data_IF_063944270539
#
_entry.id   IF_063944270539
#
_cell.length_a   1.000
_cell.length_b   1.000
_cell.length_c   1.000
_cell.angle_alpha   90.00
_cell.angle_beta   90.00
_cell.angle_gamma   90.00
#
_symmetry.space_group_name_H-M   'P 1'
#
loop_
_entity.id
_entity.type
_entity.pdbx_description
1 polymer ?
#
# COMPACT_ATOMS: atom_id res chain seq x y z
N UNK A 1 -40.63 47.10 47.68
CA UNK A 1 -41.39 46.54 47.02
C UNK A 1 -41.41 46.50 45.83
N UNK A 2 -41.22 45.23 44.69
CA UNK A 2 -40.57 44.77 43.73
C UNK A 2 -40.15 43.54 43.91
N UNK A 3 -41.08 42.63 43.79
CA UNK A 3 -40.39 41.16 43.75
C UNK A 3 -40.77 40.76 41.84
N UNK A 4 -39.89 40.06 41.58
CA UNK A 4 -39.80 39.62 40.10
C UNK A 4 -38.58 38.80 39.78
N UNK A 5 -39.32 37.50 39.50
CA UNK A 5 -38.70 36.17 39.38
C UNK A 5 -37.56 36.14 38.45
N UNK A 6 -36.40 35.61 39.16
CA UNK A 6 -35.15 34.38 37.85
C UNK A 6 -35.44 33.08 38.20
N UNK A 7 -35.63 32.01 37.40
CA UNK A 7 -36.36 30.72 37.60
C UNK A 7 -34.13 30.06 37.71
N UNK A 8 -34.45 29.46 38.66
CA UNK A 8 -33.18 28.46 38.90
C UNK A 8 -33.53 27.10 38.16
N UNK A 9 -33.15 27.12 36.72
CA UNK A 9 -33.08 25.45 36.48
C UNK A 9 -32.64 25.11 37.10
N UNK A 10 -33.07 23.43 37.17
CA UNK A 10 -31.17 22.44 37.56
C UNK A 10 -30.82 21.74 36.44
N UNK A 11 -29.51 21.55 36.76
CA UNK A 11 -28.83 20.83 35.93
C UNK A 11 -29.47 20.03 34.95
N UNK A 12 -29.33 19.45 33.76
CA UNK A 12 -29.68 18.39 32.57
C UNK A 12 -28.81 17.42 33.22
N UNK A 13 -28.91 16.42 33.29
CA UNK A 13 -27.77 15.19 33.84
C UNK A 13 -27.00 14.24 32.28
N UNK A 14 -27.34 15.12 30.97
CA UNK A 14 -26.60 14.50 29.98
C UNK A 14 -25.54 15.11 29.32
N UNK A 15 -24.74 15.59 30.14
CA UNK A 15 -23.71 16.04 29.22
C UNK A 15 -22.00 16.14 30.71
N UNK A 16 -21.41 14.57 30.27
CA UNK A 16 -20.13 14.43 30.99
C UNK A 16 -18.56 14.45 29.65
N UNK A 17 -17.92 15.14 29.89
CA UNK A 17 -16.59 15.35 29.14
C UNK A 17 -15.36 13.92 29.15
N UNK A 18 -15.81 13.63 27.86
CA UNK A 18 -15.24 12.55 27.52
C UNK A 18 -12.93 12.89 27.76
N UNK A 19 -12.92 12.13 28.88
CA UNK A 19 -11.65 12.19 29.34
C UNK A 19 -11.53 11.99 30.78
N UNK A 20 -12.05 10.06 30.94
CA UNK A 20 -11.00 9.44 32.10
C UNK A 20 -10.26 8.40 31.45
N UNK A 21 -9.52 7.71 32.48
CA UNK A 21 -9.05 6.98 31.97
C UNK A 21 -8.87 4.96 32.12
N UNK A 22 -10.46 5.14 32.08
CA UNK A 22 -11.11 3.95 32.58
C UNK A 22 -12.01 3.27 31.70
N UNK A 23 -11.60 3.56 30.23
CA UNK A 23 -12.27 2.22 29.06
C UNK A 23 -10.97 1.67 28.81
N UNK A 24 -9.99 0.79 29.77
CA UNK A 24 -9.14 0.18 28.97
C UNK A 24 -9.55 -1.28 30.34
N UNK A 25 -9.20 -2.01 29.24
CA UNK A 25 -10.27 -3.81 29.95
C UNK A 25 -11.98 -3.75 29.57
N UNK A 26 -11.65 -3.52 27.90
CA UNK A 26 -12.76 -5.36 27.61
C UNK A 26 -12.55 -5.44 26.37
N UNK A 27 -11.81 -5.97 26.24
CA UNK A 27 -11.35 -7.03 24.44
C UNK A 27 -10.49 -8.04 24.93
N UNK A 28 -10.58 -9.10 26.09
CA UNK A 28 -10.46 -9.97 25.87
C UNK A 28 -11.45 -10.98 25.87
N UNK A 29 -11.72 -11.79 24.69
CA UNK A 29 -12.94 -12.80 24.83
C UNK A 29 -12.07 -13.72 23.29
N UNK A 30 -11.52 -14.94 23.41
CA UNK A 30 -11.03 -15.53 22.69
C UNK A 30 -12.21 -16.24 21.85
N UNK A 31 -12.15 -16.50 20.72
CA UNK A 31 -13.28 -17.42 19.81
C UNK A 31 -12.30 -18.82 19.40
N UNK A 32 -12.10 -19.61 20.52
CA UNK A 32 -11.90 -21.10 20.34
C UNK A 32 -12.87 -21.99 19.70
N UNK A 33 -13.08 -22.45 18.62
CA UNK A 33 -13.94 -23.54 18.42
C UNK A 33 -13.47 -24.15 16.81
N UNK A 34 -12.41 -25.51 17.44
CA UNK A 34 -11.86 -26.58 16.68
C UNK A 34 -11.11 -27.39 17.48
N UNK A 35 -11.70 -28.68 17.76
CA UNK A 35 -11.67 -29.61 18.20
C UNK A 35 -9.92 -30.00 17.90
N UNK A 36 -8.96 -30.86 18.53
CA UNK A 36 -7.89 -31.43 17.85
C UNK A 36 -8.22 -32.46 17.37
N UNK A 37 -8.43 -32.96 16.22
CA UNK A 37 -8.40 -34.19 15.21
C UNK A 37 -6.82 -34.49 14.65
N UNK A 38 -6.53 -35.33 14.96
CA UNK A 38 -4.95 -35.95 14.57
C UNK A 38 -5.14 -36.17 12.86
N UNK A 39 -4.70 -35.82 12.55
CA UNK A 39 -4.50 -35.16 10.87
C UNK A 39 -3.19 -35.90 10.53
N UNK A 40 -2.47 -36.97 9.99
CA UNK A 40 -1.62 -37.73 9.32
C UNK A 40 -0.95 -36.47 8.38
N UNK A 41 0.43 -35.86 8.89
CA UNK A 41 0.84 -35.06 8.03
C UNK A 41 0.74 -35.70 6.71
N UNK A 42 0.25 -35.18 5.60
CA UNK A 42 0.10 -35.05 3.66
C UNK A 42 1.05 -33.79 4.04
N UNK A 43 2.06 -34.48 3.13
CA UNK A 43 2.61 -32.96 2.24
C UNK A 43 1.81 -31.80 1.83
N UNK A 44 1.13 -31.01 2.34
CA UNK A 44 0.31 -29.63 1.95
C UNK A 44 1.86 -28.92 1.31
N UNK A 45 1.87 -29.01 0.20
CA UNK A 45 2.41 -27.92 -0.40
C UNK A 45 2.44 -27.18 -0.59
N UNK A 46 3.12 -26.01 0.58
CA UNK A 46 2.84 -24.54 1.24
C UNK A 46 2.37 -23.86 -0.38
N UNK A 47 1.35 -23.18 -0.49
CA UNK A 47 0.79 -22.59 -1.76
C UNK A 47 2.24 -21.14 -1.70
N UNK A 48 2.79 -21.07 -3.07
CA UNK A 48 3.46 -19.46 -2.67
C UNK A 48 3.12 -19.03 -3.96
N UNK A 49 3.58 -17.50 -3.48
CA UNK A 49 2.98 -16.31 -5.12
C UNK A 49 3.84 -17.09 -5.73
N UNK A 50 3.47 -16.76 -7.04
CA UNK A 50 4.15 -16.90 -8.24
C UNK A 50 4.75 -15.92 -8.72
N UNK A 51 6.45 -16.51 -9.17
CA UNK A 51 7.65 -15.44 -9.66
C UNK A 51 7.30 -14.92 -11.28
N UNK A 52 7.58 -13.88 -11.38
CA UNK A 52 7.90 -13.51 -12.93
C UNK A 52 8.79 -12.87 -12.63
N UNK A 53 10.13 -13.55 -13.69
CA UNK A 53 11.28 -13.28 -14.34
C UNK A 53 11.18 -12.34 -15.51
N UNK A 54 11.62 -10.62 -14.95
CA UNK A 54 11.84 -9.46 -15.98
C UNK A 54 13.48 -9.51 -16.35
N UNK A 55 14.43 -10.13 -15.72
CA UNK A 55 15.94 -10.29 -16.50
C UNK A 55 16.07 -10.84 -17.55
N UNK A 56 15.04 -11.02 -18.37
CA UNK A 56 15.85 -11.13 -19.86
C UNK A 56 16.02 -10.41 -20.67
N UNK A 57 17.33 -10.59 -21.56
CA UNK A 57 18.58 -9.47 -21.99
C UNK A 57 17.57 -8.46 -23.22
N UNK A 58 16.47 -8.99 -23.86
CA UNK A 58 15.86 -8.19 -24.88
C UNK A 58 14.52 -8.42 -24.37
N UNK A 59 13.65 -7.62 -23.63
CA UNK A 59 12.22 -7.78 -22.74
C UNK A 59 11.92 -6.17 -23.60
N UNK A 60 11.95 -5.96 -24.76
CA UNK A 60 11.16 -4.84 -25.66
C UNK A 60 9.74 -5.09 -26.11
N UNK A 61 8.66 -4.27 -26.16
CA UNK A 61 7.48 -4.64 -26.73
C UNK A 61 7.58 -5.03 -28.23
N UNK A 62 7.06 -6.41 -28.46
CA UNK A 62 6.78 -7.25 -30.06
C UNK A 62 7.67 -8.10 -29.85
N UNK A 63 8.59 -8.43 -29.05
CA UNK A 63 9.70 -9.56 -29.24
C UNK A 63 8.80 -10.77 -28.16
N UNK A 64 9.35 -12.18 -28.48
CA UNK A 64 8.98 -13.27 -27.83
C UNK A 64 8.77 -13.12 -26.80
N UNK A 65 10.29 -12.63 -25.75
CA UNK A 65 9.87 -12.69 -24.65
C UNK A 65 9.39 -11.92 -23.85
N UNK A 66 8.59 -10.47 -24.61
CA UNK A 66 7.96 -9.56 -23.91
C UNK A 66 6.63 -10.25 -23.96
N UNK A 67 6.58 -10.88 -24.88
CA UNK A 67 4.79 -11.72 -24.81
C UNK A 67 4.72 -12.53 -24.22
N UNK A 68 5.99 -13.14 -23.43
CA UNK A 68 6.02 -14.66 -22.90
C UNK A 68 5.59 -13.51 -21.15
N UNK A 69 6.65 -13.04 -21.08
CA UNK A 69 6.53 -12.31 -19.82
C UNK A 69 5.01 -11.69 -19.26
N UNK A 70 4.66 -10.86 -20.45
CA UNK A 70 3.30 -9.87 -20.25
C UNK A 70 2.36 -11.68 -20.33
N UNK A 71 2.56 -12.32 -20.75
CA UNK A 71 1.52 -13.83 -20.35
C UNK A 71 1.45 -14.14 -19.24
N UNK A 72 2.31 -14.38 -18.63
CA UNK A 72 2.91 -14.46 -17.31
C UNK A 72 2.38 -13.58 -16.39
N UNK A 73 2.70 -12.00 -16.45
CA UNK A 73 1.78 -10.91 -15.67
C UNK A 73 0.42 -10.95 -16.08
N UNK A 74 -0.36 -11.40 -16.89
CA UNK A 74 -1.74 -11.11 -17.04
C UNK A 74 -2.02 -12.61 -16.58
N UNK A 75 -1.51 -13.26 -16.84
CA UNK A 75 -2.18 -14.77 -15.83
C UNK A 75 -2.33 -14.60 -14.35
N UNK A 76 -0.99 -14.32 -13.72
CA UNK A 76 -0.59 -14.03 -12.40
C UNK A 76 -1.72 -12.68 -11.72
N UNK A 77 -1.97 -11.93 -12.04
CA UNK A 77 -2.34 -10.21 -12.03
C UNK A 77 -4.16 -11.12 -12.12
N UNK A 78 -4.35 -11.60 -13.45
CA UNK A 78 -5.60 -12.19 -13.34
C UNK A 78 -6.30 -13.36 -11.88
N UNK A 79 -5.39 -14.02 -11.80
CA UNK A 79 -5.74 -15.53 -10.69
C UNK A 79 -5.32 -14.80 -9.29
N UNK A 80 -4.66 -13.85 -9.32
CA UNK A 80 -4.17 -13.35 -7.52
C UNK A 80 -4.17 -12.08 -7.06
N UNK A 81 -4.44 -11.01 -8.56
CA UNK A 81 -3.91 -9.43 -8.24
C UNK A 81 -2.48 -9.41 -7.62
N UNK A 82 -1.62 -10.33 -7.63
CA UNK A 82 -0.10 -9.98 -7.03
C UNK A 82 0.69 -11.04 -7.61
N UNK A 83 1.87 -10.49 -7.63
CA UNK A 83 2.74 -11.57 -7.99
C UNK A 83 4.05 -11.44 -7.26
N UNK A 84 5.38 -12.19 -7.32
CA UNK A 84 6.73 -12.15 -6.97
C UNK A 84 7.18 -10.95 -8.41
N UNK A 85 8.32 -10.63 -8.60
CA UNK A 85 8.63 -9.79 -9.48
C UNK A 85 10.50 -9.89 -9.49
N UNK A 86 11.42 -10.82 -10.42
CA UNK A 86 12.56 -10.71 -10.05
C UNK A 86 13.02 -9.58 -11.31
N UNK A 87 14.27 -8.47 -10.93
CA UNK A 87 14.15 -7.72 -11.51
C UNK A 87 15.73 -6.82 -11.38
N UNK A 88 16.56 -7.27 -12.08
CA UNK A 88 17.68 -6.74 -11.93
C UNK A 88 18.67 -5.79 -12.49
N UNK A 89 18.07 -4.73 -12.94
CA UNK A 89 18.29 -3.76 -13.42
C UNK A 89 18.76 -2.70 -12.31
N UNK A 90 17.90 -2.95 -11.12
CA UNK A 90 18.59 -2.29 -10.13
C UNK A 90 20.09 -2.90 -9.25
N UNK A 91 21.31 -2.34 -9.68
CA UNK A 91 22.40 -3.08 -8.77
C UNK A 91 22.03 -3.12 -7.49
N UNK A 92 22.54 -4.73 -7.23
CA UNK A 92 22.47 -4.70 -5.60
C UNK A 92 22.99 -4.39 -4.77
N UNK A 93 23.78 -3.33 -4.63
CA UNK A 93 24.38 -2.76 -3.98
C UNK A 93 24.25 -1.53 -3.88
N UNK A 94 23.20 -0.80 -4.69
CA UNK A 94 22.18 0.30 -4.51
C UNK A 94 20.81 -0.02 -3.82
N UNK A 95 20.16 -1.17 -4.61
CA UNK A 95 19.49 -2.13 -3.28
C UNK A 95 19.66 -1.91 -1.71
N UNK A 96 20.55 -2.34 -1.53
CA UNK A 96 21.46 -2.59 0.08
C UNK A 96 21.99 -1.06 0.28
N UNK A 97 22.33 -0.60 -0.10
CA UNK A 97 22.77 0.97 0.64
C UNK A 97 21.65 1.88 0.31
N UNK A 98 20.13 1.38 -0.57
CA UNK A 98 18.75 2.46 -0.23
C UNK A 98 18.32 2.06 1.13
N UNK A 99 18.13 0.88 1.50
CA UNK A 99 17.84 0.32 2.87
C UNK A 99 18.30 0.72 3.61
N UNK A 100 19.59 1.10 3.53
CA UNK A 100 20.49 1.52 4.76
C UNK A 100 20.29 3.24 4.74
N UNK A 101 19.72 3.79 3.87
CA UNK A 101 19.35 5.01 3.95
C UNK A 101 17.75 5.24 4.78
N UNK A 102 16.94 4.55 4.50
CA UNK A 102 15.71 3.77 4.97
C UNK A 102 15.98 3.94 6.51
N UNK A 103 16.99 2.89 7.06
CA UNK A 103 17.29 2.81 8.46
C UNK A 103 17.58 4.19 8.75
N UNK A 104 18.56 4.80 8.38
CA UNK A 104 19.18 6.49 9.15
C UNK A 104 17.64 7.34 9.25
N UNK A 105 17.19 7.64 7.99
CA UNK A 105 15.43 8.39 7.84
C UNK A 105 14.72 7.89 9.62
N UNK A 106 14.83 6.83 9.64
CA UNK A 106 14.09 6.34 11.00
C UNK A 106 14.60 6.15 12.50
N UNK A 107 15.95 6.55 12.46
CA UNK A 107 16.42 7.05 13.03
C UNK A 107 16.66 8.56 14.19
N UNK A 108 16.29 9.29 13.18
CA UNK A 108 15.88 10.50 13.53
C UNK A 108 14.99 10.44 14.67
N UNK A 109 14.80 11.35 15.31
CA UNK A 109 14.32 12.12 16.41
C UNK A 109 13.03 12.00 16.16
N UNK A 110 11.79 11.59 17.20
CA UNK A 110 10.40 11.44 16.79
C UNK A 110 9.89 12.87 16.79
N UNK A 111 10.54 14.07 17.26
CA UNK A 111 10.00 15.39 16.86
C UNK A 111 10.56 16.02 15.66
N UNK A 112 11.96 15.51 14.91
CA UNK A 112 12.17 15.73 13.37
C UNK A 112 11.00 15.43 12.52
N UNK A 113 11.08 13.54 13.11
CA UNK A 113 9.89 12.75 11.94
C UNK A 113 9.08 13.63 11.70
N UNK A 114 8.06 14.02 12.75
CA UNK A 114 6.75 14.64 12.47
C UNK A 114 6.82 16.21 11.89
N UNK A 115 8.31 16.87 11.51
CA UNK A 115 8.33 18.28 10.60
C UNK A 115 7.55 17.56 9.15
N UNK A 116 7.78 16.31 8.74
CA UNK A 116 6.95 15.85 7.52
C UNK A 116 5.69 15.94 7.58
N UNK A 117 4.89 16.95 6.89
CA UNK A 117 3.79 16.88 6.63
C UNK A 117 3.28 16.93 5.18
N UNK A 118 2.02 16.52 4.92
CA UNK A 118 1.54 16.61 3.20
C UNK A 118 0.31 16.54 3.51
N UNK A 119 -0.59 17.72 2.74
CA UNK A 119 -2.04 17.71 2.32
C UNK A 119 -2.60 16.48 1.36
N UNK A 120 -1.79 15.69 1.08
CA UNK A 120 -2.33 14.49 0.09
C UNK A 120 -2.25 13.28 1.64
N UNK A 121 -3.68 12.93 2.23
CA UNK A 121 -3.70 11.34 3.06
C UNK A 121 -2.69 10.90 2.73
N UNK A 122 -2.26 9.93 4.38
CA UNK A 122 -1.45 8.97 4.67
C UNK A 122 -0.34 9.78 4.16
N UNK A 123 0.25 10.57 3.16
CA UNK A 123 2.25 10.80 2.98
C UNK A 123 2.98 11.39 3.72
N UNK A 124 1.93 12.43 5.08
CA UNK A 124 2.94 12.63 6.22
C UNK A 124 3.34 11.59 6.75
N UNK A 125 4.50 12.05 7.38
CA UNK A 125 4.76 10.88 8.67
C UNK A 125 3.77 10.10 9.48
N UNK A 126 3.83 9.12 9.02
CA UNK A 126 2.88 8.01 10.22
C UNK A 126 3.49 7.83 11.10
N UNK A 127 2.88 7.62 12.11
CA UNK A 127 3.89 7.05 13.79
C UNK A 127 3.15 7.51 14.94
N UNK A 128 2.35 7.12 15.43
CA UNK A 128 1.81 7.74 16.44
C UNK A 128 2.75 7.18 17.88
N UNK A 129 3.17 7.98 18.65
CA UNK A 129 3.43 7.50 20.11
C UNK A 129 1.78 7.81 21.19
N UNK A 130 1.63 7.10 21.95
CA UNK A 130 2.64 6.02 22.45
C UNK A 130 2.06 4.75 21.73
N UNK A 131 2.98 3.79 22.39
CA UNK A 131 2.60 2.17 21.79
C UNK A 131 1.49 2.10 21.91
N UNK A 132 1.18 1.19 20.88
CA UNK A 132 1.88 0.12 20.72
C UNK A 132 2.18 0.29 18.92
N UNK A 133 2.02 1.42 18.40
CA UNK A 133 2.33 0.74 16.91
C UNK A 133 3.84 0.30 16.36
N UNK A 134 3.55 -0.55 15.94
CA UNK A 134 4.88 -1.14 15.38
C UNK A 134 4.84 -0.78 13.67
N UNK A 135 4.14 0.13 13.15
CA UNK A 135 4.93 0.97 12.22
C UNK A 135 4.54 2.15 11.88
N UNK A 136 5.88 2.81 11.19
CA UNK A 136 6.03 4.10 10.92
C UNK A 136 6.40 4.39 9.41
N UNK A 137 5.88 5.19 9.16
CA UNK A 137 6.31 5.70 7.63
C UNK A 137 6.27 6.86 7.37
N UNK A 138 7.14 7.18 6.03
CA UNK A 138 7.10 8.79 5.08
C UNK A 138 6.54 8.35 3.65
N UNK A 139 6.14 8.95 3.03
CA UNK A 139 5.67 9.41 1.89
C UNK A 139 6.45 10.40 1.34
N UNK A 140 7.05 10.09 0.05
CA UNK A 140 7.74 11.32 -0.66
C UNK A 140 6.98 11.28 -2.29
N UNK A 141 6.53 12.44 -2.63
CA UNK A 141 5.72 12.46 -3.81
C UNK A 141 6.42 12.53 -4.96
N UNK A 142 6.65 12.04 -6.17
CA UNK A 142 7.12 12.19 -6.93
C UNK A 142 8.67 11.69 -7.26
N UNK A 143 9.15 10.78 -6.15
CA UNK A 143 10.76 10.48 -5.99
C UNK A 143 11.78 10.81 -6.96
N UNK A 144 11.27 10.42 -8.36
CA UNK A 144 11.78 10.50 -9.69
C UNK A 144 12.27 12.14 -10.04
N UNK A 145 11.66 12.83 -9.57
CA UNK A 145 12.17 14.45 -9.94
C UNK A 145 13.28 14.66 -8.09
N UNK A 146 14.14 15.16 -8.23
CA UNK A 146 14.83 14.97 -7.67
C UNK A 146 14.70 16.68 -6.70
N UNK A 147 14.12 17.35 -7.21
CA UNK A 147 13.76 18.88 -6.02
C UNK A 147 13.29 18.37 -5.05
N UNK A 148 11.98 16.94 -5.36
CA UNK A 148 10.68 16.30 -4.21
C UNK A 148 11.44 15.87 -3.29
N UNK A 149 12.94 14.46 -3.90
CA UNK A 149 13.76 14.35 -2.47
C UNK A 149 14.46 15.06 -2.12
N UNK A 150 15.06 16.40 -2.62
CA UNK A 150 15.52 17.07 -1.43
C UNK A 150 14.99 17.80 -1.21
N UNK A 151 13.59 18.57 -1.37
CA UNK A 151 12.89 19.09 -0.48
C UNK A 151 12.24 18.27 0.94
N UNK A 152 11.95 17.26 0.59
CA UNK A 152 11.78 16.02 1.57
C UNK A 152 13.18 16.15 2.25
N UNK A 153 14.32 16.05 2.33
CA UNK A 153 15.50 15.93 2.99
C UNK A 153 15.65 16.90 3.98
N UNK A 154 15.46 18.10 3.25
CA UNK A 154 15.50 19.42 3.71
C UNK A 154 14.24 19.99 5.05
N UNK A 155 13.68 19.06 5.21
CA UNK A 155 12.26 19.67 6.45
C UNK A 155 13.06 18.82 7.33
N UNK A 156 13.46 17.22 7.10
CA UNK A 156 14.21 16.55 8.27
C UNK A 156 15.81 16.83 8.67
N UNK A 157 16.63 17.21 7.84
CA UNK A 157 17.88 17.51 8.13
C UNK A 157 18.10 19.32 7.98
N UNK A 158 18.71 19.92 8.86
CA UNK A 158 19.24 20.99 9.09
C UNK A 158 19.82 21.79 7.88
N UNK A 159 20.87 20.96 7.05
CA UNK A 159 21.55 21.02 5.70
C UNK A 159 21.11 20.49 4.78
N UNK A 160 20.00 19.35 5.15
CA UNK A 160 19.65 18.98 3.76
C UNK A 160 20.42 17.51 3.97
N UNK A 161 19.84 16.74 3.53
CA UNK A 161 21.08 15.19 3.08
C UNK A 161 20.99 15.10 1.15
N UNK A 162 21.95 15.46 0.45
CA UNK A 162 22.21 15.40 -0.76
C UNK A 162 22.33 13.97 -1.09
N UNK A 163 22.82 13.09 0.07
CA UNK A 163 23.45 11.68 -0.32
C UNK A 163 22.27 10.93 -0.47
N UNK A 164 21.38 10.97 0.13
CA UNK A 164 20.26 10.53 0.49
C UNK A 164 19.06 10.71 -0.46
N UNK A 165 19.10 12.24 -0.45
CA UNK A 165 17.91 12.44 -2.08
C UNK A 165 18.80 11.59 -3.21
N UNK A 166 20.13 11.74 -3.63
CA UNK A 166 20.49 11.72 -4.83
C UNK A 166 20.10 9.45 -4.73
N UNK A 167 20.46 8.79 -3.97
CA UNK A 167 20.19 7.58 -3.64
C UNK A 167 18.42 7.13 -3.99
N UNK A 168 17.87 8.08 -3.06
CA UNK A 168 16.16 7.86 -3.14
C UNK A 168 15.48 8.10 -4.65
N UNK A 169 16.23 9.31 -5.34
CA UNK A 169 16.02 9.72 -6.67
C UNK A 169 16.31 8.25 -7.52
N UNK A 170 17.61 8.03 -7.52
CA UNK A 170 17.81 6.80 -8.58
C UNK A 170 17.04 5.47 -8.24
N UNK A 171 17.04 4.90 -7.33
CA UNK A 171 16.44 3.78 -6.94
C UNK A 171 14.29 4.11 -7.56
N UNK A 172 13.99 5.32 -6.92
CA UNK A 172 12.74 5.03 -7.52
C UNK A 172 12.57 5.79 -8.57
N UNK A 173 13.92 5.94 -9.33
CA UNK A 173 13.42 6.46 -11.21
C UNK A 173 13.46 4.82 -11.72
N UNK A 174 14.64 4.06 -10.95
CA UNK A 174 14.60 2.69 -11.86
C UNK A 174 13.07 2.16 -11.35
N UNK A 175 12.63 1.90 -10.07
CA UNK A 175 11.54 1.18 -9.92
C UNK A 175 9.96 1.95 -10.74
N UNK A 176 10.17 3.19 -11.07
CA UNK A 176 9.47 3.51 -11.62
C UNK A 176 9.41 3.24 -13.35
N UNK A 177 10.72 3.24 -14.04
CA UNK A 177 10.04 2.41 -15.01
C UNK A 177 9.99 0.82 -14.97
N UNK A 178 10.70 0.43 -14.11
CA UNK A 178 9.94 -1.06 -13.97
C UNK A 178 8.33 -1.00 -13.99
N UNK A 179 7.62 -0.32 -13.17
CA UNK A 179 6.26 0.44 -12.94
C UNK A 179 5.73 0.54 -14.18
N UNK A 180 6.25 1.13 -15.32
CA UNK A 180 5.80 1.31 -16.36
C UNK A 180 5.81 0.52 -17.51
N UNK A 181 6.86 -0.68 -17.40
CA UNK A 181 6.65 -1.92 -18.10
C UNK A 181 5.84 -3.02 -17.52
N UNK A 182 5.58 -2.88 -16.80
CA UNK A 182 4.50 -4.32 -15.94
C UNK A 182 2.96 -3.37 -16.07
N UNK A 183 2.83 -2.13 -15.97
CA UNK A 183 1.96 -1.74 -16.55
C UNK A 183 1.13 -1.37 -18.08
N UNK A 184 2.11 -1.34 -18.49
CA UNK A 184 2.17 -1.44 -20.47
C UNK A 184 1.78 -3.04 -20.48
N UNK A 185 2.36 -3.89 -19.98
CA UNK A 185 2.04 -5.33 -20.04
C UNK A 185 0.33 -5.69 -19.40
N UNK A 186 0.18 -4.93 -18.88
CA UNK A 186 -1.13 -5.37 -18.59
C UNK A 186 -2.33 -4.56 -19.66
N UNK A 187 -2.30 -3.18 -19.58
CA UNK A 187 -2.74 -2.66 -20.47
C UNK A 187 -3.23 -3.70 -22.02
N UNK A 188 -1.57 -3.80 -22.53
CA UNK A 188 -1.61 -4.95 -24.24
C UNK A 188 -2.66 -5.86 -23.93
N UNK A 189 -2.29 -6.51 -22.47
CA UNK A 189 -2.95 -7.98 -22.42
C UNK A 189 -4.56 -7.47 -22.60
N UNK A 190 -5.15 -5.93 -22.21
CA UNK A 190 -6.41 -6.39 -21.78
C UNK A 190 -7.33 -5.35 -22.97
N UNK A 191 -5.89 -5.43 -24.61
CA UNK A 191 -6.21 -4.70 -25.77
C UNK A 191 -6.41 -3.34 -25.46
N UNK A 192 -6.13 -2.54 -24.58
CA UNK A 192 -6.14 -1.23 -23.97
C UNK A 192 -4.91 -0.41 -24.68
N UNK A 193 -4.57 -0.54 -25.51
CA UNK A 193 -3.28 -0.04 -26.22
C UNK A 193 -3.93 1.62 -26.69
N UNK A 194 -4.59 2.17 -27.08
CA UNK A 194 -5.24 3.04 -27.84
C UNK A 194 -5.45 3.99 -26.24
N UNK A 195 -5.13 3.51 -25.24
CA UNK A 195 -5.30 4.19 -23.86
C UNK A 195 -3.94 4.36 -23.37
N UNK A 196 -3.01 3.94 -23.41
CA UNK A 196 -1.60 3.47 -22.92
C UNK A 196 -1.53 4.83 -22.72
N UNK A 197 -0.87 5.85 -23.98
CA UNK A 197 -0.33 7.41 -23.49
C UNK A 197 -1.14 8.67 -22.62
N UNK A 198 -2.39 8.47 -22.58
CA UNK A 198 -3.61 8.89 -21.53
C UNK A 198 -3.29 8.59 -20.36
N UNK A 199 -2.91 6.85 -20.57
CA UNK A 199 -3.33 6.38 -18.81
C UNK A 199 -1.61 6.66 -18.29
N UNK A 200 -0.54 6.31 -18.65
CA UNK A 200 0.31 6.99 -18.03
C UNK A 200 1.31 8.12 -17.99
N UNK A 201 0.57 8.93 -18.74
CA UNK A 201 0.84 10.72 -18.69
C UNK A 201 -0.09 11.36 -17.68
N UNK A 202 -1.16 9.96 -17.06
CA UNK A 202 -2.27 11.23 -15.80
C UNK A 202 -1.79 10.55 -14.79
N UNK A 203 -0.45 10.32 -14.50
CA UNK A 203 -0.14 9.00 -13.31
C UNK A 203 1.22 9.84 -13.48
N UNK A 204 0.76 10.07 -11.52
CA UNK A 204 2.28 10.33 -10.79
C UNK A 204 2.46 8.93 -9.65
N UNK A 205 3.22 9.17 -8.77
CA UNK A 205 3.65 8.32 -8.14
C UNK A 205 3.86 8.61 -6.53
N UNK A 206 3.57 7.48 -5.59
CA UNK A 206 4.41 8.40 -3.66
C UNK A 206 5.41 7.14 -3.62
N UNK A 207 6.87 6.78 -3.33
CA UNK A 207 7.52 6.25 -2.67
C UNK A 207 7.06 6.63 -1.18
N UNK A 208 6.87 5.25 -0.41
CA UNK A 208 6.34 5.13 0.87
C UNK A 208 7.21 4.35 1.11
N UNK A 209 8.12 4.63 2.76
CA UNK A 209 9.30 4.08 3.27
C UNK A 209 8.75 3.73 4.43
N UNK A 210 8.87 2.78 4.94
CA UNK A 210 7.97 2.29 5.61
C UNK A 210 8.90 1.19 6.73
N UNK A 211 9.00 1.70 8.27
CA UNK A 211 9.64 0.53 9.11
C UNK A 211 8.65 0.01 10.04
N UNK A 212 8.73 -1.36 10.11
CA UNK A 212 8.28 -2.31 11.73
C UNK A 212 9.00 -2.83 12.17
N UNK A 213 8.40 -2.47 13.44
CA UNK A 213 9.39 -3.06 14.75
C UNK A 213 9.16 -3.95 14.88
N UNK A 214 10.66 -4.77 15.76
CA UNK A 214 10.25 -6.19 16.50
C UNK A 214 9.09 -5.80 17.51
N UNK A 215 8.00 -7.15 17.62
CA UNK A 215 7.19 -7.16 18.94
C UNK A 215 7.80 -7.34 19.73
N UNK A 216 7.19 -7.04 21.05
CA UNK A 216 7.37 -6.94 22.05
C UNK A 216 7.35 -8.38 22.94
N UNK A 217 6.11 -9.21 21.87
CA UNK A 217 5.97 -10.88 22.25
C UNK A 217 6.69 -11.46 21.60
N UNK A 218 6.59 -12.34 21.47
CA UNK A 218 6.68 -13.56 21.20
C UNK A 218 5.90 -14.12 19.92
N UNK A 219 4.57 -13.86 19.99
CA UNK A 219 3.70 -13.98 19.18
C UNK A 219 3.50 -12.64 18.13
N UNK A 220 3.72 -13.92 17.17
CA UNK A 220 3.60 -12.74 16.06
C UNK A 220 2.17 -11.80 15.71
N UNK A 221 2.86 -10.63 15.31
CA UNK A 221 1.78 -9.45 15.81
C UNK A 221 1.03 -8.70 14.40
N UNK A 222 0.29 -8.63 14.31
CA UNK A 222 -0.49 -7.47 13.22
C UNK A 222 0.10 -6.18 13.20
N UNK A 223 1.41 -5.67 12.49
CA UNK A 223 1.61 -4.54 12.31
C UNK A 223 0.92 -3.53 11.50
N UNK A 224 0.73 -4.35 10.27
CA UNK A 224 -0.58 -3.66 9.62
C UNK A 224 -1.83 -4.74 9.11
N UNK A 225 -3.08 -4.30 9.34
CA UNK A 225 -4.28 -5.20 9.17
C UNK A 225 -4.23 -5.25 7.75
N UNK A 226 -5.40 -6.12 7.19
CA UNK A 226 -6.15 -6.88 6.26
C UNK A 226 -6.74 -5.42 5.70
N UNK A 227 -5.85 -5.07 4.55
CA UNK A 227 -6.51 -4.21 3.87
C UNK A 227 -6.23 -4.49 2.37
N UNK A 228 -6.80 -3.46 1.55
CA UNK A 228 -6.63 -3.06 0.10
C UNK A 228 -5.66 -2.15 -0.41
N UNK A 229 -5.07 -2.07 -1.35
CA UNK A 229 -4.26 -0.77 -1.76
C UNK A 229 -5.64 0.23 -2.54
N UNK A 230 -4.73 1.28 -2.57
CA UNK A 230 -6.23 2.27 -3.12
C UNK A 230 -5.74 3.04 -4.76
N UNK A 231 -4.61 2.48 -4.62
CA UNK A 231 -4.03 3.39 -5.89
C UNK A 231 -4.37 1.92 -7.34
N UNK A 232 -3.60 2.53 -7.87
CA UNK A 232 -2.94 1.49 -8.90
C UNK A 232 -2.59 0.87 -9.21
N UNK A 233 -1.21 0.39 -8.62
CA UNK A 233 -0.68 -0.76 -8.37
C UNK A 233 0.92 0.13 -7.56
N UNK A 234 1.39 -1.29 -6.66
CA UNK A 234 2.66 -1.26 -6.27
C UNK A 234 3.43 -1.71 -6.54
N UNK A 235 4.50 -1.65 -6.07
CA UNK A 235 6.11 -2.21 -6.03
C UNK A 235 6.40 -1.83 -4.57
N UNK A 236 6.38 -3.36 -4.12
CA UNK A 236 6.87 -3.40 -3.10
C UNK A 236 8.22 -3.94 -2.90
N UNK A 237 9.29 -3.37 -2.22
CA UNK A 237 10.55 -4.19 -1.48
C UNK A 237 11.30 -4.30 -0.43
N UNK A 238 11.59 -4.93 0.30
CA UNK A 238 11.78 -4.75 2.00
C UNK A 238 13.67 -5.70 1.89
N UNK A 239 14.11 -5.63 3.02
CA UNK A 239 14.96 -6.13 3.95
C UNK A 239 14.34 -7.80 3.89
N UNK A 240 15.55 -8.73 4.42
CA UNK A 240 15.63 -10.35 4.77
C UNK A 240 14.83 -10.62 5.78
N UNK A 241 13.87 -9.36 6.23
CA UNK A 241 12.58 -9.94 7.13
C UNK A 241 11.80 -9.72 6.90
N UNK A 242 10.81 -11.53 6.38
CA UNK A 242 9.52 -11.36 5.85
C UNK A 242 8.32 -11.44 6.93
N UNK A 243 7.07 -11.05 6.89
CA UNK A 243 6.06 -10.34 7.26
C UNK A 243 4.98 -9.62 6.46
N UNK A 244 5.07 -10.19 5.05
CA UNK A 244 3.96 -9.71 3.99
C UNK A 244 3.36 -10.83 4.33
N UNK A 245 1.78 -10.73 3.87
CA UNK A 245 0.45 -11.91 3.91
C UNK A 245 -0.25 -11.37 2.67
N UNK A 246 -0.26 -12.28 1.61
CA UNK A 246 -1.31 -11.98 0.81
C UNK A 246 -3.03 -12.84 0.66
N UNK A 247 -3.98 -12.50 0.53
CA UNK A 247 -4.93 -13.32 0.67
C UNK A 247 -5.70 -14.03 -0.46
N UNK A 248 -5.46 -15.08 -0.71
CA UNK A 248 -6.60 -15.94 -1.87
C UNK A 248 -7.51 -15.11 -2.32
N UNK A 249 -8.07 -15.60 -3.52
CA UNK A 249 -9.12 -15.67 -3.44
C UNK A 249 -10.63 -16.06 -2.90
N UNK A 250 -9.73 -17.79 -2.58
CA UNK A 250 -10.43 -18.50 -1.47
C UNK A 250 -10.38 -18.26 0.09
N UNK A 251 -9.84 -16.79 -0.22
CA UNK A 251 -9.60 -16.69 1.82
C UNK A 251 -7.94 -16.88 2.47
N UNK A 252 -7.56 -17.80 1.85
CA UNK A 252 -6.91 -18.13 2.29
C UNK A 252 -5.15 -17.32 2.52
N UNK A 253 -4.60 -17.06 3.39
CA UNK A 253 -3.12 -16.60 3.71
C UNK A 253 -1.78 -16.57 3.19
N UNK A 254 -1.36 -16.55 2.29
CA UNK A 254 -0.38 -17.14 1.75
C UNK A 254 1.24 -15.60 2.66
N UNK A 255 2.05 -16.59 3.19
CA UNK A 255 3.64 -15.76 3.49
C UNK A 255 4.17 -15.62 2.29
N UNK A 256 4.29 -13.98 1.84
CA UNK A 256 5.32 -13.42 0.93
C UNK A 256 6.56 -13.78 1.28
N UNK A 257 7.41 -14.54 0.80
CA UNK A 257 8.91 -14.55 0.88
C UNK A 257 9.67 -13.65 0.13
N UNK A 258 10.64 -12.71 0.15
CA UNK A 258 11.74 -12.24 -0.62
C UNK A 258 12.98 -12.37 -0.10
N UNK A 259 13.27 -13.63 -0.11
CA UNK A 259 14.69 -14.00 0.11
C UNK A 259 15.50 -13.85 -0.91
N UNK A 260 15.21 -13.68 -2.12
CA UNK A 260 15.95 -13.73 -3.23
C UNK A 260 16.45 -12.42 -3.80
N UNK A 261 17.92 -11.96 -3.54
CA UNK A 261 18.22 -10.60 -4.45
C UNK A 261 17.32 -10.34 -5.69
N UNK A 262 17.12 -8.95 -6.03
CA UNK A 262 16.47 -8.55 -7.28
C UNK A 262 14.95 -8.74 -6.97
N UNK A 263 14.20 -9.19 -5.83
CA UNK A 263 13.10 -9.48 -5.48
C UNK A 263 12.08 -8.44 -5.27
N UNK A 264 10.72 -8.52 -6.19
CA UNK A 264 9.88 -7.40 -5.70
C UNK A 264 8.54 -7.91 -5.68
N UNK A 265 7.68 -7.40 -4.77
CA UNK A 265 6.24 -7.81 -4.79
C UNK A 265 5.17 -6.59 -5.17
N UNK A 266 4.52 -7.11 -6.74
CA UNK A 266 3.74 -6.24 -7.15
C UNK A 266 1.88 -7.02 -6.82
N UNK A 267 1.31 -5.48 -6.10
CA UNK A 267 0.01 -5.21 -6.05
C UNK A 267 -1.46 -4.57 -6.90
N UNK A 268 -1.86 -5.33 -7.23
CA UNK A 268 -2.94 -4.47 -7.84
C UNK A 268 -3.92 -3.75 -6.51
N UNK A 269 -4.30 -2.54 -7.29
CA UNK A 269 -4.95 -1.22 -6.49
C UNK A 269 -6.05 -1.62 -6.92
N UNK A 270 -7.09 -0.73 -5.88
CA UNK A 270 -8.71 -0.11 -6.13
C UNK A 270 -8.82 0.55 -7.33
N UNK A 271 -8.18 1.49 -7.26
CA UNK A 271 -8.45 2.59 -8.25
C UNK A 271 -8.09 2.10 -9.91
N UNK A 272 -7.18 1.05 -10.04
CA UNK A 272 -7.30 -0.06 -11.26
C UNK A 272 -7.99 -0.68 -11.64
N UNK A 273 -8.35 -1.36 -10.30
CA UNK A 273 -9.59 -2.35 -10.23
C UNK A 273 -10.67 -1.32 -10.93
N UNK A 274 -11.19 -0.04 -10.66
CA UNK A 274 -12.40 1.09 -10.93
C UNK A 274 -12.00 1.37 -12.11
N UNK A 275 -11.05 1.98 -12.72
CA UNK A 275 -10.70 1.95 -14.05
C UNK A 275 -10.73 0.69 -15.22
N UNK A 276 -10.16 -0.40 -14.82
CA UNK A 276 -10.90 -1.49 -15.62
C UNK A 276 -12.27 -2.04 -15.22
N UNK A 277 -12.64 -1.38 -14.86
CA UNK A 277 -14.49 -1.25 -14.60
C UNK A 277 -14.75 -2.90 -13.83
N UNK A 278 -13.59 -3.28 -13.18
CA UNK A 278 -14.16 -4.51 -12.02
C UNK A 278 -13.24 -5.93 -12.37
N UNK A 279 -12.45 -5.72 -13.66
CA UNK A 279 -11.66 -6.53 -14.22
C UNK A 279 -10.31 -7.39 -13.64
N UNK A 280 -9.73 -6.38 -12.80
CA UNK A 280 -8.30 -6.32 -11.95
C UNK A 280 -8.81 -6.43 -10.48
N UNK A 281 -8.78 -7.60 -9.88
CA UNK A 281 -8.81 -7.54 -8.43
C UNK A 281 -7.74 -7.61 -7.59
N UNK A 282 -7.95 -6.61 -6.82
CA UNK A 282 -6.50 -5.74 -5.78
C UNK A 282 -7.01 -7.38 -4.37
N UNK A 283 -5.89 -7.70 -4.32
CA UNK A 283 -5.56 -8.82 -3.14
C UNK A 283 -5.52 -8.18 -2.16
N UNK A 284 -6.59 -8.60 -0.67
CA UNK A 284 -6.35 -8.01 0.35
C UNK A 284 -4.87 -8.72 0.84
N UNK A 285 -4.28 -7.83 1.43
CA UNK A 285 -2.81 -7.88 2.32
C UNK A 285 -2.46 -7.09 3.66
N UNK A 286 -1.90 -7.67 4.57
CA UNK A 286 -1.26 -7.45 6.11
C UNK A 286 -0.21 -7.61 6.41
N UNK A 287 0.09 -7.16 7.20
CA UNK A 287 1.64 -7.24 7.47
C UNK A 287 1.92 -7.99 9.32
N UNK A 288 2.41 -9.28 9.04
CA UNK A 288 2.33 -10.00 10.47
C UNK A 288 3.74 -10.20 10.91
N UNK A 289 4.50 -9.25 11.99
CA UNK A 289 5.22 -9.29 12.64
C UNK A 289 6.56 -10.30 13.56
N UNK A 290 6.81 -11.25 13.24
CA UNK A 290 7.74 -12.04 14.15
C UNK A 290 9.37 -11.92 14.41
N UNK A 291 9.52 -12.53 15.23
CA UNK A 291 11.27 -12.44 15.19
C UNK A 291 11.84 -11.00 16.10
N UNK A 292 12.88 -11.45 15.90
CA UNK A 292 14.27 -10.17 16.71
C UNK A 292 14.44 -9.09 16.39
N UNK A 293 14.02 -8.91 14.47
CA UNK A 293 14.49 -7.87 13.72
C UNK A 293 13.78 -7.06 13.12
N UNK A 294 13.90 -5.69 12.83
CA UNK A 294 12.91 -4.64 12.70
C UNK A 294 12.78 -5.03 11.13
N UNK A 295 11.33 -4.88 10.53
CA UNK A 295 11.53 -5.17 8.42
C UNK A 295 11.64 -3.82 8.78
N UNK A 296 12.47 -3.23 7.58
CA UNK A 296 12.46 -2.04 6.49
C UNK A 296 11.64 -2.00 5.22
N UNK A 297 10.89 -1.66 4.73
CA UNK A 297 10.58 -1.78 3.07
C UNK A 297 10.29 -0.76 2.29
N UNK A 298 10.00 -0.81 1.25
CA UNK A 298 9.61 0.13 0.55
C UNK A 298 8.48 0.33 -0.71
N UNK A 299 7.67 1.14 -0.85
CA UNK A 299 6.69 0.60 -1.60
C UNK A 299 6.17 1.71 -2.56
N UNK A 300 6.34 1.64 -3.89
CA UNK A 300 6.30 2.40 -4.74
C UNK A 300 4.26 2.30 -5.29
N UNK A 301 3.68 3.48 -4.73
CA UNK A 301 2.33 3.27 -5.32
C UNK A 301 1.94 4.12 -5.87
N UNK A 302 1.66 3.68 -7.04
CA UNK A 302 1.67 4.68 -8.63
C UNK A 302 -0.43 4.91 -8.68
N UNK A 303 -0.67 6.33 -8.87
CA UNK A 303 -2.04 6.37 -8.86
C UNK A 303 -2.16 7.88 -10.07
N UNK A 304 -3.88 7.83 -10.27
CA UNK A 304 -3.57 9.14 -10.98
C UNK A 304 -3.95 10.48 -10.40
N UNK A 305 -3.16 11.19 -11.18
CA UNK A 305 -3.23 12.76 -10.98
C UNK A 305 -4.16 13.58 -9.86
N UNK A 306 -3.73 14.30 -9.13
CA UNK A 306 -4.38 15.32 -8.88
C UNK A 306 -5.33 16.08 -9.64
N UNK A 307 -6.80 15.68 -9.14
CA UNK A 307 -7.94 17.16 -10.51
C UNK A 307 -8.06 15.69 -11.66
N UNK A 308 -7.29 14.62 -12.05
CA UNK A 308 -7.58 13.32 -12.95
C UNK A 308 -8.57 13.21 -12.68
N UNK A 309 -9.85 12.98 -13.28
CA UNK A 309 -11.64 11.97 -13.32
C UNK A 309 -10.67 10.56 -13.76
N UNK A 310 -10.23 9.59 -12.40
CA UNK A 310 -10.20 7.96 -12.69
C UNK A 310 -11.97 7.73 -13.42
N UNK A 311 -11.48 7.68 -15.01
CA UNK A 311 -12.93 6.74 -15.92
C UNK A 311 -12.56 5.66 -16.26
N UNK A 312 -13.58 4.69 -16.29
CA UNK A 312 -13.48 3.38 -17.24
C UNK A 312 -13.40 3.91 -18.85
N UNK A 313 -12.14 2.99 -19.30
CA UNK A 313 -12.34 3.12 -20.81
C UNK A 313 -13.66 2.48 -21.28
N UNK A 314 -14.00 3.21 -22.51
CA UNK A 314 -15.50 2.79 -23.03
C UNK A 314 -15.51 0.98 -23.38
N UNK A 315 -14.19 1.09 -23.77
CA UNK A 315 -13.72 -0.05 -24.31
C UNK A 315 -14.25 -1.55 -23.17
N UNK A 316 -14.02 -1.12 -22.19
CA UNK A 316 -14.57 -1.92 -20.86
C UNK A 316 -15.75 -2.08 -20.33
N UNK A 317 -17.13 -1.09 -21.35
CA UNK A 317 -18.24 -1.19 -20.51
C UNK A 317 -18.86 -1.46 -22.14
N UNK A 318 -20.14 -2.63 -21.88
CA UNK A 318 -20.85 -3.62 -22.87
C UNK A 318 -21.78 -3.75 -22.21
N UNK A 319 -22.55 -4.64 -22.69
CA UNK A 319 -24.17 -5.46 -22.58
C UNK A 319 -23.67 -6.22 -21.05
N UNK A 320 -23.08 -6.89 -21.22
CA UNK A 320 -22.65 -7.99 -20.60
C UNK A 320 -22.00 -7.51 -19.03
N UNK A 321 -21.27 -6.13 -19.38
CA UNK A 321 -20.48 -5.46 -18.42
C UNK A 321 -20.99 -3.73 -18.32
N UNK A 322 -21.71 -3.91 -17.87
CA UNK A 322 -22.40 -2.33 -16.99
C UNK A 322 -21.29 -1.52 -16.94
N UNK A 323 -21.50 -0.43 -16.71
CA UNK A 323 -20.61 0.63 -15.36
C UNK A 323 -20.82 0.40 -14.33
N UNK A 324 -20.06 -0.13 -13.51
CA UNK A 324 -19.93 -0.28 -12.10
C UNK A 324 -18.76 0.78 -11.30
N UNK A 325 -18.84 2.06 -11.50
CA UNK A 325 -18.08 3.15 -11.21
C UNK A 325 -17.95 4.38 -11.61
N UNK A 326 -18.84 5.30 -10.92
CA UNK A 326 -19.06 6.57 -11.34
C UNK A 326 -17.39 7.23 -11.39
N UNK A 327 -17.18 8.03 -12.12
CA UNK A 327 -15.82 8.82 -12.48
C UNK A 327 -15.60 9.48 -11.44
N UNK A 328 -14.48 9.50 -10.48
CA UNK A 328 -13.91 10.44 -9.94
C UNK A 328 -12.13 10.58 -9.61
N UNK A 329 -12.19 11.57 -8.25
CA UNK A 329 -10.88 11.92 -8.31
C UNK A 329 -9.80 11.18 -6.99
N UNK A 330 -8.68 10.41 -7.31
CA UNK A 330 -7.65 9.87 -6.13
C UNK A 330 -7.79 10.61 -4.93
N UNK A 331 -7.36 11.77 -4.91
CA UNK A 331 -7.08 12.42 -3.72
C UNK A 331 -8.75 13.11 -2.78
N UNK A 332 -9.75 12.97 -3.62
CA UNK A 332 -10.54 13.31 -2.62
C UNK A 332 -11.32 11.55 -2.37
N UNK A 333 -11.29 10.52 -3.27
CA UNK A 333 -11.27 9.35 -2.73
C UNK A 333 -10.73 8.89 -1.41
N UNK A 334 -9.11 9.40 -1.32
CA UNK A 334 -8.54 8.95 -0.22
C UNK A 334 -9.00 9.81 1.35
N UNK A 335 -9.37 11.21 0.96
CA UNK A 335 -9.99 12.00 1.99
C UNK A 335 -11.75 11.15 2.24
N UNK A 336 -12.05 10.44 1.40
CA UNK A 336 -13.60 10.12 1.80
C UNK A 336 -12.78 8.68 2.82
N UNK A 337 -11.82 8.17 2.26
CA UNK A 337 -11.43 6.74 2.91
C UNK A 337 -11.16 6.83 4.34
N UNK A 338 -10.14 8.42 4.61
CA UNK A 338 -9.75 8.69 6.19
C UNK A 338 -10.58 9.16 7.00
N UNK A 339 -11.53 9.71 6.51
CA UNK A 339 -12.86 9.71 7.25
C UNK A 339 -13.75 8.10 7.57
N UNK A 340 -14.36 7.50 6.41
CA UNK A 340 -14.78 6.52 6.59
C UNK A 340 -14.02 5.25 7.28
N UNK A 341 -12.64 5.15 7.00
CA UNK A 341 -12.16 4.06 7.33
C UNK A 341 -12.73 3.40 9.09
N UNK A 342 -12.45 4.43 9.97
CA UNK A 342 -12.96 4.61 11.74
C UNK A 342 -14.50 4.09 11.86
N UNK A 343 -15.53 4.25 10.93
CA UNK A 343 -17.02 4.39 11.35
C UNK A 343 -17.24 3.02 10.35
N UNK A 344 -16.54 2.21 9.32
CA UNK A 344 -17.36 1.03 8.28
C UNK A 344 -17.31 -0.07 9.19
N UNK A 345 -18.24 -0.89 8.28
CA UNK A 345 -18.68 -2.32 9.01
C UNK A 345 -17.15 -2.98 8.00
N UNK A 346 -16.95 -3.69 8.71
CA UNK A 346 -15.36 -4.71 7.57
C UNK A 346 -15.68 -4.68 6.73
N UNK A 347 -17.45 -5.26 6.21
CA UNK A 347 -17.51 -6.05 5.07
C UNK A 347 -17.61 -5.03 3.45
N UNK A 348 -18.12 -3.71 4.21
CA UNK A 348 -18.41 -2.60 2.85
C UNK A 348 -16.81 -2.30 2.47
N UNK A 349 -16.91 -2.07 1.04
CA UNK A 349 -15.90 -1.38 -0.08
C UNK A 349 -15.42 0.53 0.20
N UNK A 350 -14.88 0.32 0.48
CA UNK A 350 -14.85 2.09 0.48
C UNK A 350 -15.00 2.97 -0.90
N UNK A 351 -14.50 2.00 -1.73
CA UNK A 351 -14.44 2.64 -3.14
C UNK A 351 -16.12 2.64 -4.17
N UNK A 352 -16.38 1.02 -3.30
CA UNK A 352 -17.81 1.40 -3.99
C UNK A 352 -18.75 2.03 -2.90
N UNK A 353 -18.38 2.29 -1.77
CA UNK A 353 -19.52 3.14 -0.89
C UNK A 353 -19.05 4.66 -1.64
N UNK A 354 -18.18 4.84 -1.85
CA UNK A 354 -17.83 6.10 -2.65
C UNK A 354 -18.23 6.62 -4.23
N UNK A 355 -17.87 6.04 -4.83
CA UNK A 355 -18.11 5.67 -6.81
C UNK A 355 -18.60 4.69 -7.12
N UNK A 356 -19.55 3.89 -6.33
CA UNK A 356 -20.31 2.56 -7.13
C UNK A 356 -21.59 3.51 -7.55
N UNK A 357 -21.72 2.58 -9.13
CA UNK A 357 -23.19 2.95 -9.61
C UNK A 357 -24.28 2.54 -9.12
#
# INVERSE_FOLDING_TARGET
MGCKYEKKKKPNPNYLPLNTPEMRFMFFIFSTNSKPGILTMSQETLFQLPTVDFCKPDLKPGTSEWNSVRSQVWKTISEHGCFKALFDKIPLHVEKSFLGEVKELFDLTPQTKRLHVSEIPFLSYFGKSPPPLLYESFGIEDPSIFKNCSSFTNVLWPRGNPNFSEKINYYSTQVSEFEKIIRRMILESMILGNYLDEHMNSTTCVLRLMKYQVPEFTEPTYASKSHTDKNLITILYQNQVDGLEVQTKHGEWISVELSQDHSFVILIGESFRAWTNGRLHPPNHRVRMSGSEARYSAGLFTFFETGYKTKTPEAMIDENHPLLYKPFDYVEFLKFFEGWAPKANLDECALKAYCGV
#
